data_IF_259300891206
#
_entry.id   IF_259300891206
#
_cell.length_a   1.000
_cell.length_b   1.000
_cell.length_c   1.000
_cell.angle_alpha   90.00
_cell.angle_beta   90.00
_cell.angle_gamma   90.00
#
_symmetry.space_group_name_H-M   'P 1'
#
loop_
_entity.id
_entity.type
_entity.pdbx_description
1 polymer ?
#
# COMPACT_ATOMS: atom_id res chain seq x y z
N UNK A 1 50.32 36.26 -5.85
CA UNK A 1 50.25 35.02 -6.63
C UNK A 1 49.18 34.19 -6.00
N UNK A 2 48.32 34.08 -7.21
CA UNK A 2 46.67 33.47 -7.51
C UNK A 2 46.24 32.22 -6.04
N UNK A 3 45.57 32.70 -5.46
CA UNK A 3 45.08 31.33 -4.56
C UNK A 3 44.13 30.82 -5.21
N UNK A 4 44.42 29.15 -5.79
CA UNK A 4 43.46 28.49 -6.48
C UNK A 4 42.12 27.72 -5.34
N UNK A 5 41.04 28.68 -5.34
CA UNK A 5 40.14 28.32 -4.97
C UNK A 5 39.40 27.12 -5.53
N UNK A 6 39.25 25.60 -5.17
CA UNK A 6 38.76 24.47 -5.45
C UNK A 6 37.69 24.26 -4.83
N UNK A 7 36.34 24.82 -5.87
CA UNK A 7 34.64 24.47 -5.64
C UNK A 7 34.40 22.76 -5.85
N UNK A 8 34.19 22.84 -4.02
CA UNK A 8 33.79 20.98 -4.35
C UNK A 8 32.21 21.43 -3.92
N UNK A 9 31.57 20.33 -5.54
CA UNK A 9 30.34 20.40 -5.48
C UNK A 9 30.04 19.13 -4.69
N UNK A 10 28.78 19.89 -3.66
CA UNK A 10 28.49 19.08 -2.85
C UNK A 10 27.04 18.41 -3.38
N UNK A 11 27.50 17.13 -4.17
CA UNK A 11 25.80 16.61 -4.89
C UNK A 11 25.22 16.19 -3.30
N UNK A 12 23.92 16.86 -2.68
CA UNK A 12 23.44 16.07 -1.87
C UNK A 12 22.48 15.46 -2.91
N UNK A 13 22.24 14.17 -2.26
CA UNK A 13 21.35 13.39 -2.81
C UNK A 13 20.41 13.16 -1.73
N UNK A 14 19.06 14.50 -2.85
CA UNK A 14 17.78 14.99 -2.00
C UNK A 14 17.06 13.40 -1.69
N UNK A 15 16.88 13.31 -0.54
CA UNK A 15 15.91 12.34 -0.10
C UNK A 15 14.68 12.67 -0.59
N UNK A 16 13.95 12.12 -1.54
CA UNK A 16 12.86 12.19 -2.21
C UNK A 16 11.90 11.45 -1.23
N UNK A 17 10.75 12.20 -1.48
CA UNK A 17 10.10 11.35 -0.01
C UNK A 17 9.24 10.52 -0.38
N UNK A 18 9.10 9.66 0.12
CA UNK A 18 8.86 8.14 0.18
C UNK A 18 7.27 8.00 -0.59
N UNK A 19 7.30 6.90 -1.51
CA UNK A 19 5.81 6.95 -2.24
C UNK A 19 4.78 6.65 -1.15
N UNK A 20 3.59 6.73 -0.83
CA UNK A 20 2.65 6.49 0.33
C UNK A 20 1.73 5.87 -0.02
N UNK A 21 1.17 4.31 0.31
CA UNK A 21 0.30 4.31 0.91
C UNK A 21 -1.19 4.37 1.54
N UNK A 22 -2.43 4.65 1.27
CA UNK A 22 -2.94 5.06 2.28
C UNK A 22 -4.44 3.81 2.25
N UNK A 23 -4.78 3.27 3.32
CA UNK A 23 -5.63 2.34 3.85
C UNK A 23 -6.95 3.32 3.94
N UNK A 24 -8.20 2.91 3.18
CA UNK A 24 -9.58 4.23 3.42
C UNK A 24 -9.96 3.65 5.03
N UNK A 25 -10.55 4.28 5.77
CA UNK A 25 -11.27 4.41 7.03
C UNK A 25 -13.14 3.96 6.50
N UNK A 26 -13.57 3.17 7.36
CA UNK A 26 -15.05 2.91 6.61
C UNK A 26 -16.18 3.10 8.15
N UNK A 27 -17.01 2.83 7.51
CA UNK A 27 -17.82 1.96 8.46
C UNK A 27 -18.54 0.63 8.39
N UNK A 28 -18.93 -0.05 9.01
CA UNK A 28 -19.78 -1.38 9.01
C UNK A 28 -20.45 -1.95 9.86
N UNK A 29 -21.21 -2.89 9.64
CA UNK A 29 -21.72 -3.26 10.48
C UNK A 29 -21.62 -5.14 10.60
N UNK A 30 -22.10 -5.32 12.12
CA UNK A 30 -21.99 -6.86 12.00
C UNK A 30 -22.34 -7.72 11.23
N UNK A 31 -21.42 -8.60 10.71
CA UNK A 31 -21.96 -9.59 9.61
C UNK A 31 -21.51 -8.83 8.20
N UNK A 32 -21.47 -7.68 8.03
CA UNK A 32 -21.26 -7.15 6.53
C UNK A 32 -20.11 -7.24 6.08
N UNK A 33 -19.94 -7.30 4.72
CA UNK A 33 -18.84 -7.41 4.00
C UNK A 33 -19.07 -5.59 2.96
N UNK A 34 -17.49 -5.57 3.46
CA UNK A 34 -17.28 -3.84 2.68
C UNK A 34 -16.37 -4.13 2.18
N UNK A 35 -15.93 -2.82 1.19
CA UNK A 35 -14.80 -2.67 0.59
C UNK A 35 -13.50 -1.37 0.86
N UNK A 36 -12.55 -2.15 0.94
CA UNK A 36 -12.13 -0.91 1.30
C UNK A 36 -10.71 -0.22 0.19
N UNK A 37 -11.01 0.95 -0.11
CA UNK A 37 -9.37 0.80 -1.12
C UNK A 37 -7.88 1.27 -0.38
N UNK A 38 -7.12 1.00 -1.27
CA UNK A 38 -5.76 1.55 -0.58
C UNK A 38 -5.33 2.12 -1.70
N UNK A 39 -4.64 3.74 -1.16
CA UNK A 39 -3.77 4.66 -2.49
C UNK A 39 -2.78 4.27 -2.51
N UNK A 40 -2.43 4.93 -3.27
CA UNK A 40 -1.30 5.17 -3.61
C UNK A 40 -1.24 6.83 -3.75
N UNK A 41 -0.11 7.53 -3.25
CA UNK A 41 0.09 9.18 -3.62
C UNK A 41 2.13 9.02 -4.16
N UNK A 42 2.47 9.14 -5.21
CA UNK A 42 3.62 8.48 -5.39
C UNK A 42 5.08 9.78 -5.52
N UNK A 43 4.18 11.26 -4.81
CA UNK A 43 5.15 12.26 -4.94
C UNK A 43 6.36 12.29 -5.65
N UNK A 44 6.00 11.91 -7.29
CA UNK A 44 7.21 11.92 -8.66
C UNK A 44 7.57 10.35 -8.79
N UNK A 45 7.90 9.88 -7.39
CA UNK A 45 8.79 8.30 -7.11
C UNK A 45 7.71 7.09 -8.37
N UNK A 46 8.64 6.75 -9.64
CA UNK A 46 8.31 5.92 -10.32
C UNK A 46 7.89 4.46 -10.20
N UNK A 47 6.66 4.09 -9.21
CA UNK A 47 6.29 3.23 -8.52
C UNK A 47 6.01 2.39 -9.68
N UNK A 48 6.56 0.60 -9.57
CA UNK A 48 6.04 -0.03 -11.04
C UNK A 48 5.30 -1.62 -10.22
N UNK A 49 5.41 -1.62 -8.54
CA UNK A 49 5.10 -2.96 -8.20
C UNK A 49 5.20 -2.86 -6.88
N UNK A 50 4.60 -3.43 -5.64
CA UNK A 50 5.12 -3.43 -4.13
C UNK A 50 4.50 -4.91 -4.07
N UNK A 51 4.93 -5.07 -2.74
CA UNK A 51 4.64 -6.06 -1.62
C UNK A 51 4.15 -5.50 -0.24
N UNK A 52 2.85 -5.83 0.19
CA UNK A 52 2.69 -5.11 1.50
C UNK A 52 1.50 -6.51 2.28
N UNK A 53 2.07 -6.23 3.63
CA UNK A 53 1.14 -7.42 4.18
C UNK A 53 0.33 -6.61 5.12
N UNK A 54 -1.38 -6.63 4.70
CA UNK A 54 -2.36 -6.30 5.66
C UNK A 54 -2.58 -6.78 7.31
N UNK A 55 -2.09 -6.03 8.12
CA UNK A 55 -2.54 -6.85 9.09
C UNK A 55 -3.65 -6.38 9.92
N UNK A 56 -4.74 -7.22 10.51
CA UNK A 56 -6.19 -6.76 10.99
C UNK A 56 -6.50 -7.75 12.02
N UNK A 57 -7.17 -7.58 12.84
CA UNK A 57 -7.68 -8.68 13.62
C UNK A 57 -8.77 -9.73 13.16
N UNK A 58 -7.82 -10.84 12.74
CA UNK A 58 -8.46 -11.97 12.27
C UNK A 58 -9.42 -13.17 13.19
N UNK A 59 -9.51 -12.56 14.26
CA UNK A 59 -11.28 -13.19 15.26
C UNK A 59 -11.90 -12.09 14.81
N UNK A 60 -11.86 -11.19 14.08
CA UNK A 60 -13.28 -10.09 14.15
C UNK A 60 -13.22 -10.13 12.78
N UNK A 61 -12.44 -10.21 11.82
CA UNK A 61 -12.89 -10.01 9.97
C UNK A 61 -11.91 -11.56 9.62
N UNK A 62 -12.10 -11.51 8.14
CA UNK A 62 -11.70 -11.87 7.35
C UNK A 62 -11.13 -10.87 5.82
N UNK A 63 -10.02 -10.70 5.19
CA UNK A 63 -9.39 -9.95 4.48
C UNK A 63 -8.84 -10.64 3.03
N UNK A 64 -9.56 -10.17 1.86
CA UNK A 64 -8.87 -10.20 0.94
C UNK A 64 -8.28 -9.24 -0.24
N UNK A 65 -7.87 -9.20 -1.18
CA UNK A 65 -7.85 -7.95 -2.15
C UNK A 65 -7.88 -8.52 -3.54
N UNK A 66 -7.88 -7.33 -4.01
CA UNK A 66 -7.77 -7.35 -5.48
C UNK A 66 -7.17 -6.29 -6.41
N UNK A 67 -6.92 -5.68 -7.50
CA UNK A 67 -5.81 -4.77 -8.26
C UNK A 67 -7.17 -3.83 -8.33
N UNK A 68 -6.63 -2.75 -7.78
CA UNK A 68 -7.65 -1.48 -8.16
C UNK A 68 -7.53 -0.67 -9.24
N UNK A 69 -8.07 0.02 -9.26
CA UNK A 69 -7.97 0.64 -11.29
C UNK A 69 -6.78 1.74 -11.45
N UNK A 70 -5.92 2.21 -11.15
CA UNK A 70 -4.52 2.12 -10.92
C UNK A 70 -3.47 1.19 -11.50
N UNK A 71 -3.61 0.38 -10.80
CA UNK A 71 -3.62 -1.25 -10.94
C UNK A 71 -3.52 -1.72 -12.10
N UNK A 72 -4.77 -1.91 -12.27
CA UNK A 72 -5.24 -2.48 -13.64
C UNK A 72 -5.24 -1.86 -14.45
N UNK A 73 -5.15 -0.18 -14.83
CA UNK A 73 -4.41 0.54 -15.80
C UNK A 73 -3.23 0.23 -15.88
N UNK A 74 -2.63 0.34 -15.12
CA UNK A 74 -0.75 0.39 -15.51
C UNK A 74 -0.38 -1.29 -15.71
N UNK A 75 -1.55 -2.46 -16.10
CA UNK A 75 -0.86 -3.67 -16.58
C UNK A 75 -0.65 -4.51 -15.39
N UNK A 76 -1.04 -4.28 -14.25
CA UNK A 76 0.04 -5.22 -13.22
C UNK A 76 -1.13 -6.24 -12.25
N UNK A 77 -0.75 -6.94 -11.94
CA UNK A 77 -1.36 -8.11 -11.42
C UNK A 77 -1.23 -8.22 -10.32
N UNK A 78 -2.60 -8.49 -9.96
CA UNK A 78 -2.75 -8.78 -8.33
C UNK A 78 -2.41 -9.98 -8.10
N UNK A 79 -1.73 -10.43 -6.82
CA UNK A 79 -1.63 -12.01 -6.17
C UNK A 79 -1.68 -11.86 -4.49
N UNK A 80 -2.73 -12.67 -4.02
CA UNK A 80 -2.85 -12.39 -2.22
C UNK A 80 -2.98 -13.76 -1.99
N UNK A 81 -2.71 -13.55 -0.60
CA UNK A 81 -2.77 -14.93 0.73
C UNK A 81 -2.83 -14.75 1.98
N UNK A 82 -3.93 -15.42 2.82
CA UNK A 82 -3.32 -15.61 3.96
C UNK A 82 -2.42 -16.11 4.30
N UNK A 83 -1.29 -15.22 5.35
CA UNK A 83 -0.16 -16.30 5.55
C UNK A 83 -0.67 -16.41 7.05
N UNK A 84 -1.18 -16.15 8.45
CA UNK A 84 -2.07 -16.26 9.16
C UNK A 84 -3.04 -15.72 9.64
N UNK A 85 -3.81 -16.25 10.65
CA UNK A 85 -4.99 -15.68 10.95
C UNK A 85 -4.87 -14.05 11.49
N UNK A 86 -5.48 -13.15 10.88
CA UNK A 86 -4.38 -11.29 11.32
C UNK A 86 -3.39 -11.42 9.98
N UNK A 87 -3.40 -11.85 9.21
CA UNK A 87 -2.06 -11.01 8.42
C UNK A 87 -2.45 -11.81 6.83
N UNK A 88 -2.58 -10.48 5.46
CA UNK A 88 -2.46 -11.49 4.80
C UNK A 88 -1.77 -10.35 3.65
N UNK A 89 -0.36 -11.02 3.26
CA UNK A 89 0.45 -10.70 1.91
C UNK A 89 -0.36 -9.92 0.39
N UNK A 90 0.00 -9.69 0.07
CA UNK A 90 -0.65 -8.51 -1.16
C UNK A 90 0.49 -8.53 -1.69
N UNK A 91 1.00 -8.72 -3.41
CA UNK A 91 2.26 -8.76 -4.40
C UNK A 91 0.89 -8.07 -5.51
N UNK A 92 1.51 -6.61 -5.70
CA UNK A 92 0.46 -5.74 -6.95
C UNK A 92 1.99 -5.75 -8.29
N UNK A 93 2.20 -6.78 -8.97
CA UNK A 93 3.53 -6.92 -10.08
C UNK A 93 3.13 -6.86 -11.10
N UNK A 94 3.46 -6.70 -12.30
CA UNK A 94 4.06 -7.27 -13.94
C UNK A 94 5.55 -7.06 -14.19
N UNK A 95 5.39 -7.89 -15.11
CA UNK A 95 6.83 -8.24 -15.95
C UNK A 95 6.72 -6.73 -17.43
N UNK A 96 6.17 -6.10 -17.01
CA UNK A 96 6.32 -4.64 -18.22
C UNK A 96 6.84 -3.43 -16.57
N UNK A 97 7.12 -2.22 -17.02
CA UNK A 97 7.82 -1.44 -16.83
C UNK A 97 7.18 0.17 -16.45
N UNK A 98 5.37 -0.15 -16.91
CA UNK A 98 4.74 0.73 -16.38
C UNK A 98 4.77 1.47 -15.11
N UNK A 99 4.12 2.85 -14.93
CA UNK A 99 4.15 3.24 -13.92
C UNK A 99 2.78 3.03 -13.45
N UNK A 100 2.91 2.81 -11.65
CA UNK A 100 1.35 2.65 -11.30
C UNK A 100 0.85 4.52 -11.21
N UNK A 101 -0.16 5.04 -11.31
CA UNK A 101 -0.19 6.34 -11.23
C UNK A 101 -0.95 6.47 -9.89
N UNK A 102 -0.70 7.32 -9.41
CA UNK A 102 -1.56 8.02 -8.06
C UNK A 102 -3.26 7.56 -7.95
N UNK A 103 -3.87 7.34 -6.75
CA UNK A 103 -5.27 6.79 -6.57
C UNK A 103 -5.46 5.51 -6.32
N UNK A 104 -6.65 4.82 -6.43
CA UNK A 104 -6.37 3.40 -6.24
C UNK A 104 -5.59 2.60 -7.00
N UNK A 105 -5.06 1.54 -5.93
CA UNK A 105 -4.16 0.68 -6.51
C UNK A 105 -4.26 -0.98 -5.88
N UNK A 106 -5.33 -0.63 -4.73
CA UNK A 106 -5.64 -2.26 -4.13
C UNK A 106 -7.24 -1.92 -3.64
N UNK A 107 -8.24 -2.50 -3.88
CA UNK A 107 -9.08 -2.99 -3.52
C UNK A 107 -9.23 -3.93 -2.28
N UNK A 108 -9.07 -3.59 -1.14
CA UNK A 108 -9.63 -4.94 0.11
C UNK A 108 -10.88 -5.14 0.05
N UNK A 109 -11.52 -6.55 0.07
CA UNK A 109 -12.68 -6.69 0.61
C UNK A 109 -12.24 -7.48 2.14
N UNK A 110 -13.36 -6.75 2.85
CA UNK A 110 -13.44 -7.22 4.40
C UNK A 110 -14.42 -7.47 4.66
N UNK A 111 -14.80 -8.71 5.04
CA UNK A 111 -15.95 -9.49 5.69
C UNK A 111 -16.25 -9.39 7.43
N UNK A 112 -16.55 -8.97 7.92
CA UNK A 112 -16.68 -8.43 9.32
C UNK A 112 -17.46 -10.06 9.95
N UNK A 113 -17.31 -9.71 11.62
CA UNK A 113 -17.71 -11.17 11.85
C UNK A 113 -19.48 -10.83 12.57
N UNK A 114 -20.20 -11.28 12.86
CA UNK A 114 -21.30 -11.46 13.35
C UNK A 114 -21.54 -10.75 14.80
N UNK A 115 -20.46 -11.40 15.40
CA UNK A 115 -20.53 -10.40 16.70
C UNK A 115 -19.22 -9.63 16.55
N UNK A 116 -18.66 -9.11 15.99
CA UNK A 116 -17.61 -8.03 15.54
C UNK A 116 -18.23 -6.38 16.40
N UNK A 117 -17.88 -5.54 17.28
CA UNK A 117 -18.53 -4.37 17.34
C UNK A 117 -16.96 -3.67 17.81
N UNK A 118 -16.72 -2.64 17.50
CA UNK A 118 -15.95 -1.41 17.81
C UNK A 118 -14.85 -0.91 16.62
N UNK A 119 -13.71 -0.35 17.21
CA UNK A 119 -12.82 -0.18 16.21
C UNK A 119 -11.78 -0.80 15.83
N UNK A 120 -11.44 -0.90 15.06
CA UNK A 120 -10.49 -1.99 14.08
C UNK A 120 -9.21 -1.58 13.55
N UNK A 121 -8.10 -1.60 13.46
CA UNK A 121 -6.84 -1.00 12.51
C UNK A 121 -6.86 -1.67 11.39
N UNK A 122 -6.95 -1.65 10.18
CA UNK A 122 -6.18 -1.81 8.79
C UNK A 122 -4.87 -1.41 8.68
N UNK A 123 -4.07 -1.96 9.09
CA UNK A 123 -2.38 -1.54 8.84
C UNK A 123 -1.47 -2.11 7.88
N UNK A 124 -0.45 -1.50 7.14
CA UNK A 124 0.10 -2.23 6.16
C UNK A 124 1.39 -1.98 6.93
N UNK A 125 1.98 -3.22 6.63
CA UNK A 125 4.02 -3.96 7.23
C UNK A 125 4.22 -4.42 6.28
N UNK A 126 5.92 -4.80 5.93
CA UNK A 126 6.28 -5.37 5.63
C UNK A 126 6.27 -4.80 3.63
N UNK A 127 6.58 -3.45 3.87
CA UNK A 127 6.32 -2.99 2.38
C UNK A 127 7.18 -2.80 1.96
N UNK A 128 7.41 -3.57 0.46
CA UNK A 128 8.38 -3.20 -0.29
C UNK A 128 8.10 -2.97 -1.58
N UNK A 129 8.71 -1.78 -2.27
CA UNK A 129 8.39 -1.26 -3.75
C UNK A 129 9.53 -1.50 -4.46
N UNK A 130 9.33 -1.27 -6.21
CA UNK A 130 10.29 -1.31 -7.20
C UNK A 130 9.66 -0.26 -7.59
N UNK A 131 10.95 0.52 -8.88
CA UNK A 131 10.80 0.71 -9.69
C UNK A 131 11.08 0.06 -11.13
N UNK A 132 11.46 0.56 -12.67
CA UNK A 132 11.09 0.01 -13.41
C UNK A 132 12.48 -0.30 -13.74
N UNK A 133 13.33 -0.34 -13.11
CA UNK A 133 14.64 -0.84 -13.45
C UNK A 133 15.09 -2.23 -12.72
N UNK A 134 13.93 -2.04 -11.48
CA UNK A 134 13.98 -3.44 -10.41
C UNK A 134 15.06 -2.95 -8.89
N UNK A 135 14.93 -1.32 -8.98
CA UNK A 135 15.57 -0.87 -7.92
C UNK A 135 14.92 -0.88 -6.71
N UNK A 136 15.04 -0.53 -5.68
CA UNK A 136 13.97 -0.52 -4.65
C UNK A 136 13.69 0.40 -4.47
N UNK A 137 12.22 0.99 -4.08
CA UNK A 137 11.86 2.34 -3.75
C UNK A 137 11.11 1.90 -2.02
N UNK A 138 11.39 3.36 -1.56
CA UNK A 138 10.84 3.03 -0.09
C UNK A 138 9.73 3.63 -0.60
N UNK A 139 8.74 2.86 0.49
CA UNK A 139 6.97 3.15 0.70
C UNK A 139 6.94 3.34 2.22
N UNK A 140 6.11 4.20 2.58
CA UNK A 140 5.44 4.69 3.48
C UNK A 140 3.88 4.55 3.45
N UNK A 141 3.19 3.92 5.03
CA UNK A 141 2.07 3.68 5.28
C UNK A 141 1.37 3.76 6.20
N UNK A 142 -0.19 4.96 6.07
CA UNK A 142 -1.03 5.03 6.97
C UNK A 142 -1.98 4.19 6.97
N UNK A 143 -2.52 3.61 8.41
CA UNK A 143 -3.23 2.93 8.20
C UNK A 143 -4.68 3.29 8.35
N UNK A 144 -5.51 2.23 7.83
CA UNK A 144 -7.23 2.60 7.93
C UNK A 144 -7.63 2.59 9.31
N UNK A 145 -9.35 2.77 9.17
CA UNK A 145 -9.69 2.48 10.44
C UNK A 145 -11.44 1.72 9.99
N UNK A 146 -11.70 0.85 10.40
CA UNK A 146 -13.06 0.21 10.41
C UNK A 146 -13.58 0.31 11.98
N UNK A 147 -14.69 0.84 11.77
CA UNK A 147 -15.68 0.93 12.75
C UNK A 147 -17.00 -0.01 12.33
N UNK A 148 -17.01 -0.85 13.33
CA UNK A 148 -18.48 -1.92 13.54
C UNK A 148 -19.02 -1.12 14.29
N UNK A 149 -20.41 -1.05 13.65
CA UNK A 149 -21.07 -0.65 14.99
C UNK A 149 -23.14 -1.58 14.64
N UNK A 150 -23.49 -1.45 14.80
CA UNK A 150 -25.24 -1.82 14.79
C UNK A 150 -26.01 -0.72 14.10
#
# INVERSE_FOLDING_TARGET
>A
MFQRVLVALILSAGAGWPAALTVDSKDAKPGETVTVAVHLASDGVALTGFQADVEFDGRAMEVTGAAGERAAQSGKQFAGRLLEMGRYRMLLIGLNRNRIADGEVVVLTVKVGAAAGGEYSLRLSRLTGTDGDGNPVTLNATAGKLTVRP
#
